data_IF_365514133673
#
_entry.id   IF_365514133673
#
_cell.length_a   1.000
_cell.length_b   1.000
_cell.length_c   1.000
_cell.angle_alpha   90.00
_cell.angle_beta   90.00
_cell.angle_gamma   90.00
#
_symmetry.space_group_name_H-M   'P 1'
#
loop_
_entity.id
_entity.type
_entity.pdbx_description
1 polymer ?
#
# COMPACT_ATOMS: atom_id res chain seq x y z
N UNK A 1 12.11 -7.77 -8.93
CA UNK A 1 12.26 -9.11 -8.51
C UNK A 1 14.04 -9.27 -8.42
N UNK A 2 14.44 -10.05 -7.62
CA UNK A 2 15.86 -9.88 -7.32
C UNK A 2 15.90 -11.72 -6.48
N UNK A 3 17.05 -11.82 -7.24
CA UNK A 3 17.74 -13.56 -6.95
C UNK A 3 17.57 -13.36 -5.68
N UNK A 4 16.79 -14.42 -4.96
CA UNK A 4 16.75 -14.94 -2.96
C UNK A 4 17.33 -16.23 -2.85
N UNK A 5 18.56 -16.31 -1.97
CA UNK A 5 19.05 -17.46 -2.04
C UNK A 5 17.95 -18.79 -1.76
N UNK A 6 18.32 -19.87 -2.31
CA UNK A 6 17.33 -20.80 -2.32
C UNK A 6 15.91 -21.02 -2.77
N UNK A 7 15.85 -19.59 -3.15
CA UNK A 7 14.41 -19.75 -3.82
C UNK A 7 14.26 -18.82 -5.21
N UNK A 8 15.60 -18.83 -5.36
CA UNK A 8 15.26 -18.81 -7.55
C UNK A 8 15.02 -17.01 -7.36
N UNK A 9 14.75 -16.45 -8.63
CA UNK A 9 14.11 -15.19 -8.76
C UNK A 9 12.77 -14.67 -8.50
N UNK A 10 12.54 -13.54 -7.07
CA UNK A 10 11.04 -13.62 -6.71
C UNK A 10 11.30 -11.79 -6.35
N UNK A 11 10.29 -10.93 -5.79
CA UNK A 11 10.10 -9.96 -5.44
C UNK A 11 10.87 -10.23 -4.51
N UNK A 12 11.37 -9.05 -3.88
CA UNK A 12 12.54 -8.76 -2.88
C UNK A 12 12.04 -8.94 -1.36
N UNK A 13 10.35 -8.80 -1.31
CA UNK A 13 10.17 -8.81 0.15
C UNK A 13 9.40 -10.57 -0.10
N UNK A 14 9.53 -11.00 -0.70
CA UNK A 14 9.47 -12.26 -0.68
C UNK A 14 10.77 -13.26 0.24
N UNK A 15 11.31 -12.72 0.10
CA UNK A 15 12.73 -12.99 0.63
C UNK A 15 12.50 -12.98 2.20
N UNK A 16 11.50 -11.85 2.64
CA UNK A 16 11.01 -11.55 4.26
C UNK A 16 9.78 -12.75 4.49
N UNK A 17 9.04 -13.37 3.52
CA UNK A 17 8.07 -14.14 4.31
C UNK A 17 8.94 -15.95 4.50
N UNK A 18 10.06 -16.25 3.21
CA UNK A 18 10.52 -17.00 3.06
C UNK A 18 11.84 -17.28 4.14
N UNK A 19 12.73 -16.48 4.60
CA UNK A 19 13.58 -16.44 5.80
C UNK A 19 13.32 -15.27 7.05
N UNK A 20 12.48 -14.39 7.16
CA UNK A 20 12.65 -13.08 7.71
C UNK A 20 14.04 -12.42 7.51
N UNK A 21 14.27 -11.36 8.10
CA UNK A 21 15.10 -10.22 8.36
C UNK A 21 16.31 -10.71 7.48
N UNK A 22 16.84 -11.52 8.34
CA UNK A 22 18.13 -12.33 7.99
C UNK A 22 18.32 -12.43 6.30
N UNK A 23 17.16 -13.18 5.53
CA UNK A 23 17.49 -13.68 3.70
C UNK A 23 16.96 -12.27 2.98
N UNK A 24 16.11 -11.66 4.12
CA UNK A 24 16.15 -10.00 3.36
C UNK A 24 17.51 -8.91 3.13
N UNK A 25 18.03 -9.43 4.15
CA UNK A 25 19.25 -8.68 4.49
C UNK A 25 20.54 -9.30 2.93
N UNK A 26 20.17 -10.37 3.74
CA UNK A 26 21.51 -11.37 2.45
C UNK A 26 21.28 -10.82 1.18
N UNK A 27 19.78 -11.34 0.90
CA UNK A 27 19.15 -10.86 -0.80
C UNK A 27 19.72 -9.63 -1.15
N UNK A 28 19.51 -7.80 -0.08
CA UNK A 28 19.87 -6.80 -0.42
C UNK A 28 21.06 -6.63 -0.90
N UNK A 29 22.05 -7.07 -0.08
CA UNK A 29 23.73 -7.31 0.12
C UNK A 29 23.84 -7.80 -0.83
N UNK A 30 23.68 -8.43 -1.39
CA UNK A 30 23.66 -9.50 -3.18
C UNK A 30 23.26 -8.69 -4.24
N UNK A 31 22.34 -7.74 -4.08
CA UNK A 31 21.60 -6.92 -5.12
C UNK A 31 22.70 -6.09 -5.32
N UNK A 32 22.79 -5.40 -4.24
CA UNK A 32 23.82 -3.65 -4.13
C UNK A 32 25.02 -4.39 -3.94
N UNK A 33 25.29 -5.49 -3.78
CA UNK A 33 26.84 -5.94 -3.54
C UNK A 33 27.64 -5.24 -2.79
N UNK A 34 26.94 -4.45 -1.50
CA UNK A 34 27.63 -3.72 0.11
C UNK A 34 26.70 -4.77 0.78
N UNK A 35 28.10 -4.70 2.26
CA UNK A 35 27.31 -4.81 3.66
C UNK A 35 26.62 -3.90 3.94
N UNK A 36 25.57 -4.46 4.74
CA UNK A 36 24.57 -3.71 5.92
C UNK A 36 24.76 -3.98 7.14
N UNK A 37 25.21 -2.56 7.81
CA UNK A 37 25.72 -2.48 8.96
C UNK A 37 24.67 -2.41 10.10
N UNK A 38 22.90 -2.20 9.98
CA UNK A 38 22.55 -2.24 10.72
C UNK A 38 21.21 -2.28 10.10
N UNK A 39 20.13 -2.61 10.60
CA UNK A 39 18.83 -2.62 10.54
C UNK A 39 17.88 -2.32 11.76
N UNK A 40 16.83 -1.55 10.86
CA UNK A 40 15.43 -0.89 11.90
C UNK A 40 14.24 -1.93 10.90
N UNK A 41 13.78 -2.45 11.64
CA UNK A 41 12.26 -2.94 11.37
C UNK A 41 10.91 -2.09 12.20
N UNK A 42 10.44 -1.74 11.90
CA UNK A 42 8.92 -0.87 11.78
C UNK A 42 7.57 -1.84 11.74
N UNK A 43 6.68 -2.24 12.34
CA UNK A 43 5.35 -2.47 12.00
C UNK A 43 4.60 -1.11 12.08
N UNK A 44 3.01 -1.36 11.52
CA UNK A 44 2.26 0.15 11.26
C UNK A 44 2.10 0.62 12.72
N UNK A 45 1.85 -0.17 13.98
CA UNK A 45 1.98 0.31 14.85
C UNK A 45 3.11 1.23 15.55
N UNK A 46 4.63 0.92 15.25
CA UNK A 46 5.28 1.70 15.82
C UNK A 46 5.70 2.56 14.87
N UNK A 47 5.54 2.51 13.55
CA UNK A 47 5.25 3.81 12.52
C UNK A 47 4.09 4.55 13.29
N UNK A 48 3.50 4.32 13.36
CA UNK A 48 2.21 5.67 14.56
C UNK A 48 2.60 6.26 15.39
N UNK A 49 3.39 5.36 16.62
CA UNK A 49 3.89 5.86 17.97
C UNK A 49 5.08 6.42 17.57
N UNK A 50 6.16 6.94 16.36
CA UNK A 50 7.14 7.36 16.10
C UNK A 50 6.75 8.59 15.87
N UNK A 51 5.90 8.57 14.94
CA UNK A 51 5.45 9.86 14.11
C UNK A 51 4.30 10.69 15.32
N UNK A 52 4.00 10.22 16.57
CA UNK A 52 2.67 10.66 17.56
C UNK A 52 4.17 11.06 18.39
N UNK A 53 5.26 10.28 18.82
CA UNK A 53 6.44 11.05 19.53
C UNK A 53 7.45 12.38 19.17
N UNK A 54 7.20 12.17 17.57
CA UNK A 54 8.37 13.15 17.00
C UNK A 54 7.01 15.20 17.12
N UNK A 55 5.75 14.71 17.81
CA UNK A 55 4.62 15.66 17.52
C UNK A 55 3.75 15.71 16.19
N UNK A 56 4.47 14.43 15.46
CA UNK A 56 3.37 14.94 14.02
C UNK A 56 4.58 15.25 13.12
N UNK A 57 4.15 14.91 11.74
CA UNK A 57 5.34 15.87 10.77
C UNK A 57 4.31 16.63 9.88
N UNK A 58 4.54 17.79 8.82
CA UNK A 58 4.10 18.65 8.32
C UNK A 58 4.69 17.92 6.57
N UNK A 59 3.28 17.81 6.25
CA UNK A 59 3.03 17.45 4.31
C UNK A 59 2.40 18.27 3.69
N UNK A 60 3.25 18.44 2.64
CA UNK A 60 2.44 19.72 1.67
C UNK A 60 1.89 18.14 0.84
N UNK A 61 0.20 18.50 0.71
CA UNK A 61 -0.35 17.25 0.17
C UNK A 61 -0.66 17.19 -0.98
N UNK A 62 0.54 17.04 -2.75
CA UNK A 62 -0.05 17.79 -3.80
C UNK A 62 -1.65 17.45 -4.69
N UNK A 63 -2.51 17.11 -3.70
CA UNK A 63 -3.54 16.80 -4.22
C UNK A 63 -4.67 16.59 -3.53
N UNK A 64 -6.15 16.32 -3.63
CA UNK A 64 -6.73 15.62 -2.84
C UNK A 64 -6.88 13.89 -2.62
N UNK A 65 -6.52 13.31 -1.98
CA UNK A 65 -6.73 11.87 -1.96
C UNK A 65 -7.73 11.22 -1.04
N UNK A 66 -8.68 10.53 -1.70
CA UNK A 66 -9.52 9.45 -1.56
C UNK A 66 -9.36 8.05 -1.44
N UNK A 67 -9.76 7.44 -1.20
CA UNK A 67 -9.56 6.00 -0.67
C UNK A 67 -10.29 5.63 0.50
N UNK A 68 -11.39 4.32 -0.29
CA UNK A 68 -12.06 4.01 1.03
C UNK A 68 -11.40 2.34 0.56
N UNK A 69 -11.42 1.33 1.51
CA UNK A 69 -11.25 0.06 1.75
C UNK A 69 -11.49 -0.67 2.50
N UNK A 70 -12.68 -1.14 3.04
CA UNK A 70 -13.65 -1.74 4.39
C UNK A 70 -12.61 -2.86 4.74
N UNK A 71 -11.74 -3.36 3.86
CA UNK A 71 -11.64 -5.40 3.92
C UNK A 71 -10.07 -4.86 4.24
N UNK A 72 -9.69 -3.66 4.40
CA UNK A 72 -8.29 -4.07 4.67
C UNK A 72 -8.07 -4.19 5.72
N UNK A 73 -6.36 -4.68 6.41
CA UNK A 73 -6.14 -5.33 7.44
C UNK A 73 -6.13 -4.12 8.47
N UNK A 74 -6.76 -4.59 9.66
CA UNK A 74 -7.07 -3.69 10.93
C UNK A 74 -8.05 -2.90 10.52
N UNK A 75 -9.07 -3.77 10.31
CA UNK A 75 -10.55 -2.47 10.50
C UNK A 75 -10.43 -1.98 9.33
N UNK A 76 -9.95 -1.93 7.78
CA UNK A 76 -10.30 -1.11 7.02
C UNK A 76 -9.62 0.13 6.91
N UNK A 77 -9.26 0.68 5.36
CA UNK A 77 -8.73 1.69 5.30
C UNK A 77 -9.51 2.81 4.40
N UNK A 78 -9.52 4.16 5.34
CA UNK A 78 -9.70 5.37 4.90
C UNK A 78 -8.99 6.60 4.68
N UNK A 79 -9.08 6.86 3.74
CA UNK A 79 -7.75 8.10 3.12
C UNK A 79 -9.10 9.68 2.99
N UNK A 80 -9.13 10.43 3.20
CA UNK A 80 -9.46 11.76 2.87
C UNK A 80 -8.57 12.94 3.23
N UNK A 81 -8.12 12.77 2.27
CA UNK A 81 -6.53 14.06 2.85
C UNK A 81 -6.52 15.29 1.44
N UNK A 82 -6.64 16.67 2.01
CA UNK A 82 -7.11 17.53 1.15
C UNK A 82 -5.79 18.17 0.77
N UNK A 83 -5.85 19.09 -0.49
CA UNK A 83 -4.43 19.29 -0.89
C UNK A 83 -4.05 20.25 0.05
N UNK A 84 -2.76 20.84 -0.22
CA UNK A 84 -2.32 22.19 0.76
C UNK A 84 -1.35 21.03 1.96
N UNK A 85 -0.81 22.08 2.74
CA UNK A 85 0.01 21.57 4.26
C UNK A 85 -0.88 21.15 5.07
N UNK A 86 -1.05 20.18 5.61
CA UNK A 86 -1.40 19.46 6.88
C UNK A 86 -0.31 19.05 7.93
N UNK A 87 -0.48 19.28 8.86
CA UNK A 87 -0.33 18.26 9.74
C UNK A 87 -0.70 16.97 10.28
N UNK A 88 -0.11 16.15 10.02
CA UNK A 88 -0.32 14.54 10.37
C UNK A 88 0.51 13.82 11.53
N UNK A 89 -0.96 13.23 12.31
CA UNK A 89 -0.30 12.43 13.46
C UNK A 89 0.08 11.23 12.77
N UNK A 90 0.77 10.08 13.58
CA UNK A 90 0.56 9.15 13.01
C UNK A 90 -0.64 8.07 12.15
N UNK A 91 -1.62 8.20 12.55
CA UNK A 91 -2.74 7.73 11.87
C UNK A 91 -2.79 8.11 10.38
N UNK A 92 -3.10 9.95 10.36
CA UNK A 92 -2.29 10.63 9.29
C UNK A 92 -1.65 10.15 8.06
N UNK A 93 -0.46 10.17 8.49
CA UNK A 93 0.80 9.29 8.13
C UNK A 93 0.79 8.48 7.70
N UNK A 94 0.29 7.37 8.16
CA UNK A 94 0.24 5.87 7.24
C UNK A 94 -0.75 5.85 6.16
N UNK A 95 -1.81 6.85 6.38
CA UNK A 95 -2.87 6.61 5.70
C UNK A 95 -2.50 7.52 3.83
N UNK A 96 -1.27 8.48 4.45
CA UNK A 96 -0.60 9.48 3.28
C UNK A 96 0.07 8.48 2.29
N UNK A 97 1.52 7.71 3.10
CA UNK A 97 2.10 7.09 2.64
C UNK A 97 1.99 5.71 1.82
N UNK A 98 0.70 5.04 2.28
CA UNK A 98 -0.50 3.68 1.71
C UNK A 98 -1.18 4.49 0.59
N UNK A 99 -1.37 5.49 -0.06
CA UNK A 99 -2.38 6.15 -0.79
C UNK A 99 -1.67 5.72 -2.25
N UNK A 100 -2.46 5.40 -3.04
CA UNK A 100 -2.49 4.65 -4.31
C UNK A 100 -3.48 5.42 -5.20
N UNK A 101 -2.96 6.30 -6.30
CA UNK A 101 -3.83 6.80 -7.53
C UNK A 101 -3.36 6.41 -9.05
N UNK A 102 -3.57 7.02 -10.01
CA UNK A 102 -2.96 6.90 -11.54
C UNK A 102 -2.04 6.87 -11.45
N UNK A 103 -1.34 7.21 -10.92
CA UNK A 103 0.41 7.02 -10.82
C UNK A 103 0.78 6.08 -10.57
N UNK A 104 -0.36 5.20 -9.79
CA UNK A 104 0.10 3.40 -9.05
C UNK A 104 1.37 3.72 -8.09
N UNK A 105 2.16 2.63 -8.46
CA UNK A 105 3.45 2.87 -7.66
C UNK A 105 4.66 3.84 -7.10
N UNK A 106 5.02 4.74 -8.70
CA UNK A 106 5.44 5.42 -8.73
C UNK A 106 5.27 6.46 -8.09
N UNK A 107 3.18 7.14 -7.89
CA UNK A 107 3.24 8.43 -7.20
C UNK A 107 3.12 7.51 -5.30
N UNK A 108 2.91 6.32 -5.43
CA UNK A 108 2.85 6.33 -3.94
C UNK A 108 4.88 6.06 -3.34
N UNK A 109 5.88 6.02 -4.48
CA UNK A 109 7.50 5.60 -4.01
C UNK A 109 7.84 7.63 -3.85
N UNK A 110 7.20 8.61 -4.66
CA UNK A 110 7.67 9.46 -4.38
C UNK A 110 6.72 10.04 -3.08
N UNK A 111 5.63 9.91 -3.26
CA UNK A 111 4.99 10.05 -1.45
C UNK A 111 5.65 10.13 -0.39
N UNK A 112 6.31 8.29 -0.65
CA UNK A 112 7.03 7.65 0.31
C UNK A 112 8.44 8.74 1.33
N UNK A 113 9.32 8.98 -0.34
CA UNK A 113 10.16 9.94 -0.47
C UNK A 113 10.07 11.11 0.11
N UNK A 114 8.95 11.84 -0.11
CA UNK A 114 8.17 13.27 0.53
C UNK A 114 8.66 12.99 1.79
N UNK A 115 7.64 12.10 2.17
CA UNK A 115 7.73 11.73 3.60
C UNK A 115 9.19 11.46 4.14
N UNK A 116 9.60 10.60 3.98
CA UNK A 116 10.71 10.33 4.86
C UNK A 116 11.98 11.32 4.71
N UNK A 117 11.93 12.17 3.75
CA UNK A 117 12.66 13.97 3.47
C UNK A 117 11.74 14.43 5.01
N UNK A 118 10.52 14.87 5.52
CA UNK A 118 9.80 15.16 5.65
C UNK A 118 10.32 14.76 7.62
N UNK A 119 9.87 13.77 7.88
CA UNK A 119 10.82 12.95 9.19
C UNK A 119 12.05 13.25 9.18
N UNK A 120 13.15 13.30 8.63
CA UNK A 120 14.47 13.52 8.87
C UNK A 120 14.81 15.19 8.77
N UNK A 121 13.74 15.80 8.28
CA UNK A 121 13.53 17.35 8.68
C UNK A 121 13.19 17.50 9.85
N UNK A 122 12.02 16.86 10.53
CA UNK A 122 12.04 16.77 11.42
C UNK A 122 12.79 16.42 13.02
N UNK A 123 13.45 15.43 12.43
CA UNK A 123 14.39 14.64 13.69
C UNK A 123 15.89 15.74 13.60
N UNK A 124 15.98 16.36 12.87
CA UNK A 124 17.31 17.10 13.48
C UNK A 124 16.77 18.91 13.57
N UNK A 125 15.49 19.16 13.69
CA UNK A 125 15.12 20.27 14.16
C UNK A 125 15.51 20.50 15.34
N UNK A 126 15.94 21.69 15.70
CA UNK A 126 16.17 22.27 17.19
C UNK A 126 15.27 22.15 18.21
N UNK A 127 13.82 21.68 18.09
CA UNK A 127 12.70 21.59 18.94
C UNK A 127 12.65 20.14 19.64
N UNK A 128 13.23 19.53 18.25
CA UNK A 128 13.54 17.89 18.42
C UNK A 128 14.77 17.31 18.91
N UNK A 129 15.93 17.72 18.88
CA UNK A 129 16.97 17.28 19.00
C UNK A 129 17.37 17.02 20.71
N UNK A 130 16.70 17.77 21.15
CA UNK A 130 16.92 17.89 22.91
C UNK A 130 15.65 16.90 23.30
N UNK A 131 14.77 16.28 22.93
CA UNK A 131 14.00 15.23 23.31
C UNK A 131 14.27 13.96 22.32
N UNK A 132 15.03 13.87 21.94
CA UNK A 132 15.39 12.59 20.66
C UNK A 132 15.99 11.50 22.15
N UNK A 133 16.97 11.52 23.22
CA UNK A 133 16.80 10.52 24.29
C UNK A 133 15.52 9.60 25.15
N UNK A 134 14.40 10.92 24.73
CA UNK A 134 13.25 10.49 25.46
C UNK A 134 11.98 9.69 24.31
N UNK A 135 12.35 10.21 23.26
CA UNK A 135 11.51 9.36 22.09
C UNK A 135 12.18 8.20 21.86
N UNK A 136 13.17 8.52 21.59
CA UNK A 136 13.97 6.32 20.93
C UNK A 136 13.55 5.72 22.41
N UNK A 137 13.55 5.89 23.66
CA UNK A 137 13.13 5.44 24.76
C UNK A 137 11.53 4.95 24.80
N UNK A 138 10.43 6.16 24.26
CA UNK A 138 9.68 5.84 24.36
C UNK A 138 9.12 5.13 22.98
N UNK A 139 9.68 4.46 22.15
CA UNK A 139 9.11 3.57 20.91
C UNK A 139 10.31 2.55 20.80
N UNK A 140 10.90 2.51 21.59
CA UNK A 140 12.05 1.28 22.06
C UNK A 140 10.80 0.13 21.61
N UNK A 141 10.33 0.00 22.54
CA UNK A 141 9.25 -1.63 22.48
C UNK A 141 8.37 -1.38 20.92
N UNK A 142 8.50 -0.56 20.04
CA UNK A 142 7.75 -0.66 19.07
C UNK A 142 8.80 -0.95 17.81
N UNK A 143 9.90 -0.93 17.83
CA UNK A 143 11.07 -1.21 17.29
C UNK A 143 11.99 -2.12 17.28
N UNK A 144 12.22 -2.84 16.31
CA UNK A 144 13.04 -4.20 16.22
C UNK A 144 14.59 -3.72 15.48
N UNK A 145 15.50 -3.53 16.28
CA UNK A 145 16.91 -2.96 15.92
C UNK A 145 18.10 -3.94 16.73
N UNK A 146 19.32 -3.71 15.77
CA UNK A 146 20.29 -4.53 16.11
C UNK A 146 21.21 -3.30 16.96
N UNK A 147 21.07 -1.62 16.83
CA UNK A 147 21.73 -0.75 17.68
C UNK A 147 21.17 -0.52 18.78
N UNK A 148 22.06 0.01 19.48
CA UNK A 148 22.15 0.39 21.49
C UNK A 148 21.77 1.81 20.86
N UNK A 149 20.83 2.25 21.88
CA UNK A 149 20.43 3.61 21.87
C UNK A 149 21.14 4.62 21.66
N UNK A 150 22.45 4.23 21.79
CA UNK A 150 24.13 5.24 21.98
C UNK A 150 24.24 5.66 20.39
N UNK A 151 24.17 4.01 20.08
CA UNK A 151 24.37 4.25 18.29
C UNK A 151 23.56 5.18 17.54
N UNK A 152 21.95 4.76 17.76
CA UNK A 152 21.04 5.29 17.54
C UNK A 152 21.12 6.48 17.79
N UNK A 153 21.30 7.64 19.05
CA UNK A 153 21.65 8.81 18.95
C UNK A 153 22.86 9.52 18.45
N UNK A 154 23.76 8.40 17.87
CA UNK A 154 25.25 9.30 17.56
C UNK A 154 24.71 8.98 16.09
N UNK A 155 24.37 8.09 15.21
CA UNK A 155 23.69 8.11 13.72
C UNK A 155 22.68 9.58 13.70
N UNK A 156 21.39 9.28 14.74
CA UNK A 156 20.87 11.28 14.82
C UNK A 156 21.87 12.41 14.66
N UNK A 157 22.78 12.40 15.43
CA UNK A 157 23.66 13.82 15.74
C UNK A 157 24.09 13.61 14.25
N UNK A 158 24.30 12.44 13.47
CA UNK A 158 25.02 12.85 11.90
C UNK A 158 24.25 12.95 10.75
N UNK A 159 22.94 13.01 11.03
CA UNK A 159 21.98 13.34 9.85
C UNK A 159 21.66 14.86 10.20
N UNK A 160 22.04 15.34 10.92
CA UNK A 160 22.41 16.92 11.10
C UNK A 160 23.70 17.67 9.85
N UNK A 161 24.60 16.96 10.06
CA UNK A 161 25.11 17.06 9.21
C UNK A 161 25.36 16.96 7.66
N UNK A 162 24.34 15.81 7.32
CA UNK A 162 23.73 15.43 6.49
C UNK A 162 23.10 16.41 5.53
N UNK A 163 21.91 16.98 6.76
CA UNK A 163 20.65 17.75 6.01
C UNK A 163 21.55 19.06 5.30
N UNK A 164 22.81 19.47 5.55
CA UNK A 164 23.12 20.60 5.31
C UNK A 164 23.84 20.08 3.50
N UNK A 165 24.05 18.83 3.32
CA UNK A 165 24.58 18.65 2.18
C UNK A 165 23.34 18.19 1.45
N UNK A 166 22.19 17.73 1.87
CA UNK A 166 20.97 17.37 0.94
C UNK A 166 20.93 15.91 0.98
N UNK A 167 19.39 15.69 1.26
CA UNK A 167 18.79 14.39 1.18
C UNK A 167 18.90 14.00 -0.12
N UNK A 168 19.43 13.05 -0.75
CA UNK A 168 19.09 12.56 -1.95
C UNK A 168 18.48 11.19 -2.36
N UNK A 169 17.65 10.90 -2.96
CA UNK A 169 16.77 10.02 -3.14
C UNK A 169 16.97 9.74 -4.67
N UNK A 170 17.42 8.07 -4.88
CA UNK A 170 17.27 7.98 -6.44
C UNK A 170 16.32 6.55 -6.21
N UNK A 171 15.80 6.54 -7.30
CA UNK A 171 15.00 5.12 -8.00
C UNK A 171 15.67 4.11 -8.32
N UNK A 172 15.66 3.21 -8.22
CA UNK A 172 16.76 1.80 -8.62
C UNK A 172 16.19 1.66 -9.72
N UNK A 173 17.36 1.73 -10.67
CA UNK A 173 17.07 1.90 -12.27
C UNK A 173 16.42 0.20 -12.71
N UNK A 174 15.43 0.39 -13.49
CA UNK A 174 15.17 -1.03 -14.00
C UNK A 174 13.72 -0.71 -15.14
N UNK A 175 13.56 -1.81 -15.43
CA UNK A 175 12.44 -1.63 -16.19
C UNK A 175 10.98 -2.67 -16.05
N UNK A 176 10.04 -2.18 -15.79
CA UNK A 176 8.82 -3.09 -15.35
C UNK A 176 8.70 -4.18 -16.45
N UNK A 177 8.19 -5.40 -16.12
CA UNK A 177 8.20 -6.53 -16.75
C UNK A 177 7.04 -7.71 -16.16
N UNK A 178 6.00 -8.05 -16.53
CA UNK A 178 4.93 -8.92 -16.74
C UNK A 178 4.89 -10.32 -16.79
N UNK A 179 5.31 -11.30 -15.85
CA UNK A 179 5.50 -12.54 -16.01
C UNK A 179 4.64 -13.74 -15.56
N UNK A 180 3.81 -13.89 -16.32
CA UNK A 180 2.65 -14.99 -16.00
C UNK A 180 1.50 -13.96 -15.09
N UNK A 181 0.99 -12.75 -15.81
CA UNK A 181 0.56 -11.88 -15.12
C UNK A 181 0.91 -11.66 -13.92
N UNK A 182 2.13 -11.25 -13.40
CA UNK A 182 2.27 -10.82 -11.96
C UNK A 182 3.41 -9.41 -12.24
N UNK A 183 3.42 -8.49 -12.05
CA UNK A 183 4.25 -7.45 -11.91
C UNK A 183 5.49 -7.20 -11.78
N UNK A 184 6.58 -7.19 -12.30
CA UNK A 184 7.60 -6.87 -11.08
C UNK A 184 8.42 -5.88 -11.72
N UNK A 185 9.62 -5.52 -11.09
CA UNK A 185 10.71 -4.07 -11.35
C UNK A 185 12.11 -4.99 -11.63
N UNK A 186 12.48 -5.05 -12.89
CA UNK A 186 13.57 -6.02 -13.08
C UNK A 186 14.35 -4.68 -13.01
N UNK A 187 15.40 -4.91 -11.95
CA UNK A 187 16.36 -3.78 -11.92
C UNK A 187 17.67 -4.10 -12.87
N UNK A 188 18.50 -3.10 -13.12
CA UNK A 188 19.63 -2.88 -14.06
C UNK A 188 20.62 -3.27 -13.20
N UNK A 189 21.31 -4.33 -12.75
CA UNK A 189 22.52 -3.98 -11.99
C UNK A 189 23.47 -3.43 -12.51
N UNK A 190 23.83 -3.29 -13.53
CA UNK A 190 25.33 -2.07 -13.86
C UNK A 190 24.67 -0.39 -13.27
N UNK A 191 23.53 -0.20 -13.54
CA UNK A 191 23.22 1.51 -13.33
C UNK A 191 23.24 1.24 -11.96
N UNK A 192 22.15 0.37 -11.11
CA UNK A 192 22.21 0.36 -10.03
C UNK A 192 23.75 0.05 -8.92
N UNK A 193 24.77 -0.40 -9.31
CA UNK A 193 25.79 -0.34 -8.84
C UNK A 193 26.90 0.15 -8.75
N UNK A 194 26.74 1.19 -10.01
CA UNK A 194 27.42 2.31 -10.35
C UNK A 194 26.85 3.33 -9.77
N UNK A 195 25.50 3.94 -9.59
CA UNK A 195 25.31 4.88 -8.97
C UNK A 195 25.69 4.48 -6.95
N UNK A 196 25.34 3.60 -6.80
CA UNK A 196 25.72 3.18 -5.47
C UNK A 196 27.42 3.41 -5.18
N UNK A 197 28.01 2.88 -6.51
CA UNK A 197 29.66 3.14 -6.15
C UNK A 197 30.11 4.72 -6.00
N UNK A 198 29.07 5.78 -7.27
CA UNK A 198 29.64 6.99 -6.93
C UNK A 198 29.14 7.28 -5.47
N UNK A 199 27.84 7.44 -5.28
CA UNK A 199 27.23 7.67 -3.77
C UNK A 199 28.17 7.32 -2.66
N UNK A 200 28.83 5.82 -2.86
CA UNK A 200 29.89 5.81 -1.36
C UNK A 200 31.15 6.48 -2.10
N UNK A 201 31.49 6.60 -3.40
CA UNK A 201 32.89 7.33 -3.34
C UNK A 201 33.67 5.82 -3.65
N UNK A 202 33.14 4.70 -4.32
CA UNK A 202 33.97 3.75 -4.61
C UNK A 202 34.19 3.88 -6.18
N UNK A 203 36.01 3.38 -5.90
CA UNK A 203 36.63 3.60 -7.26
C UNK A 203 36.09 1.88 -7.85
N UNK A 204 35.47 2.31 -9.12
CA UNK A 204 34.97 1.03 -9.57
C UNK A 204 36.65 0.87 -10.43
N UNK A 205 36.68 -0.59 -10.29
CA UNK A 205 37.94 -1.03 -11.41
C UNK A 205 37.77 -2.17 -12.18
N UNK A 206 38.22 -3.30 -12.97
CA UNK A 206 38.24 -4.29 -13.77
C UNK A 206 37.56 -5.13 -13.31
N UNK A 207 38.06 -5.86 -12.39
CA UNK A 207 37.30 -7.13 -11.31
C UNK A 207 36.00 -6.60 -11.20
N UNK A 208 35.78 -5.35 -10.45
CA UNK A 208 34.21 -5.21 -10.13
C UNK A 208 33.23 -4.77 -11.14
N UNK A 209 33.82 -3.99 -12.85
CA UNK A 209 33.22 -4.37 -13.94
C UNK A 209 33.02 -5.36 -14.29
N UNK A 210 33.68 -6.60 -14.04
CA UNK A 210 33.43 -8.03 -14.96
C UNK A 210 32.48 -8.59 -13.98
N UNK A 211 32.91 -8.58 -12.43
CA UNK A 211 31.53 -8.79 -11.31
C UNK A 211 29.98 -8.26 -12.03
N UNK A 212 30.04 -7.33 -12.13
CA UNK A 212 28.77 -6.52 -12.40
C UNK A 212 28.07 -6.68 -13.73
N UNK A 213 29.55 -7.06 -14.91
CA UNK A 213 28.39 -7.42 -15.84
C UNK A 213 28.26 -9.12 -15.86
N UNK A 214 28.56 -9.83 -15.06
CA UNK A 214 28.11 -11.35 -14.75
C UNK A 214 26.83 -11.18 -13.99
N UNK A 215 27.08 -10.68 -13.33
CA UNK A 215 25.45 -10.77 -12.86
C UNK A 215 24.33 -9.34 -13.20
N UNK A 216 24.88 -8.96 -14.47
CA UNK A 216 23.82 -8.75 -14.94
C UNK A 216 23.17 -9.59 -15.93
N UNK A 217 24.34 -9.96 -16.80
CA UNK A 217 23.67 -11.51 -17.36
C UNK A 217 22.65 -12.26 -16.87
N UNK A 218 22.92 -12.58 -15.64
CA UNK A 218 22.25 -13.54 -14.67
C UNK A 218 20.72 -13.42 -14.97
N UNK A 219 20.70 -11.67 -14.38
CA UNK A 219 19.52 -10.93 -14.20
C UNK A 219 18.62 -11.04 -15.62
N UNK A 220 19.36 -10.66 -16.75
CA UNK A 220 18.51 -10.55 -17.76
C UNK A 220 18.15 -11.83 -18.01
N UNK A 221 19.01 -12.69 -18.03
CA UNK A 221 18.71 -14.64 -18.39
C UNK A 221 17.52 -14.99 -17.82
N UNK A 222 17.42 -14.79 -16.30
CA UNK A 222 16.65 -14.88 -15.72
C UNK A 222 14.91 -14.16 -15.94
N UNK A 223 14.48 -13.63 -16.98
CA UNK A 223 13.50 -13.32 -17.37
C UNK A 223 13.33 -13.95 -18.61
N UNK A 224 12.22 -14.78 -18.07
CA UNK A 224 11.57 -15.59 -19.28
C UNK A 224 11.08 -15.34 -20.45
N UNK A 225 11.21 -16.09 -21.70
CA UNK A 225 10.81 -15.78 -22.62
C UNK A 225 9.10 -15.32 -23.55
N UNK A 226 8.49 -15.93 -22.17
CA UNK A 226 7.41 -14.95 -22.41
C UNK A 226 6.51 -13.53 -21.70
N UNK A 227 7.88 -13.42 -20.57
CA UNK A 227 7.54 -12.06 -20.29
C UNK A 227 7.30 -11.00 -21.16
N UNK A 228 6.70 -9.92 -20.52
CA UNK A 228 5.85 -8.90 -21.50
C UNK A 228 6.66 -7.77 -20.68
N UNK A 229 7.60 -6.63 -21.41
CA UNK A 229 8.15 -5.72 -21.29
C UNK A 229 6.65 -4.86 -21.26
N UNK A 230 6.75 -3.65 -20.12
CA UNK A 230 5.24 -2.54 -20.70
C UNK A 230 6.00 -1.42 -20.29
N UNK A 231 4.97 -0.67 -21.11
CA UNK A 231 5.47 0.73 -20.99
C UNK A 231 4.86 1.42 -19.34
N UNK A 232 5.42 2.18 -18.53
CA UNK A 232 4.89 2.42 -17.21
C UNK A 232 2.99 3.03 -17.64
N UNK A 233 3.11 3.58 -18.47
CA UNK A 233 1.62 4.18 -18.22
C UNK A 233 0.31 2.70 -18.66
N UNK A 234 1.11 1.85 -19.39
CA UNK A 234 0.43 0.68 -19.43
C UNK A 234 0.29 -0.35 -18.04
N UNK A 235 1.70 -0.28 -17.36
CA UNK A 235 1.50 -0.99 -16.18
C UNK A 235 0.55 -0.29 -14.83
N UNK A 236 0.80 1.03 -14.98
CA UNK A 236 -0.20 1.52 -14.15
C UNK A 236 -2.09 0.86 -14.77
N UNK A 237 -2.40 1.51 -15.57
CA UNK A 237 -3.19 1.19 -15.83
C UNK A 237 -4.08 -0.43 -15.66
N UNK A 238 -2.75 -1.28 -16.05
CA UNK A 238 -3.21 -3.07 -15.76
C UNK A 238 -3.35 -2.67 -14.48
N UNK A 239 -2.49 -2.47 -13.25
CA UNK A 239 -2.37 -2.37 -11.72
C UNK A 239 -3.71 -2.43 -11.60
N UNK A 240 -4.25 -0.53 -11.63
CA UNK A 240 -5.49 -0.13 -11.24
C UNK A 240 -6.99 -0.74 -11.76
N UNK A 241 -6.87 -1.42 -12.49
CA UNK A 241 -7.71 -2.85 -13.32
C UNK A 241 -7.48 -3.57 -12.28
N UNK A 242 -6.60 -4.73 -12.21
CA UNK A 242 -6.25 -5.67 -11.03
C UNK A 242 -6.76 -5.17 -9.49
N UNK A 243 -6.69 -4.89 -9.33
CA UNK A 243 -6.85 -3.75 -7.64
C UNK A 243 -8.36 -3.43 -7.75
N UNK A 244 -9.07 -3.35 -8.64
CA UNK A 244 -10.16 -2.71 -8.65
C UNK A 244 -11.12 -3.86 -9.30
N UNK A 245 -10.29 -5.52 -9.81
CA UNK A 245 -11.44 -6.53 -10.08
C UNK A 245 -11.34 -7.48 -9.28
N UNK A 246 -9.79 -7.79 -8.12
CA UNK A 246 -9.70 -7.96 -6.62
C UNK A 246 -10.72 -7.51 -5.67
N UNK A 247 -10.43 -6.42 -6.02
CA UNK A 247 -11.98 -5.39 -4.65
C UNK A 247 -13.59 -5.54 -4.85
N UNK A 248 -13.77 -5.72 -6.38
CA UNK A 248 -14.84 -6.29 -6.78
C UNK A 248 -14.95 -7.88 -6.57
N UNK A 249 -14.30 -8.89 -6.43
CA UNK A 249 -14.39 -10.38 -6.14
C UNK A 249 -14.51 -9.93 -4.29
N UNK A 250 -13.80 -9.76 -3.66
CA UNK A 250 -13.94 -9.66 -2.31
C UNK A 250 -15.23 -9.38 -1.71
N UNK A 251 -15.82 -8.11 -2.58
CA UNK A 251 -17.32 -8.05 -2.35
C UNK A 251 -18.13 -8.90 -2.78
N UNK A 252 -18.02 -9.76 -4.07
CA UNK A 252 -19.06 -10.39 -4.11
C UNK A 252 -19.04 -11.70 -3.19
N UNK A 253 -17.78 -12.03 -2.54
CA UNK A 253 -17.55 -13.37 -1.68
C UNK A 253 -18.16 -13.11 -0.39
N UNK A 254 -18.51 -11.82 0.14
CA UNK A 254 -18.68 -11.45 1.75
C UNK A 254 -20.45 -11.13 1.15
N UNK A 255 -21.09 -10.53 0.05
CA UNK A 255 -22.35 -10.77 -0.28
C UNK A 255 -22.71 -12.68 0.27
N UNK A 256 -21.88 -13.17 -0.49
CA UNK A 256 -22.47 -14.78 -0.38
C UNK A 256 -22.17 -15.11 1.08
N UNK A 257 -20.98 -14.51 1.49
CA UNK A 257 -21.54 -14.94 2.64
C UNK A 257 -22.13 -14.87 3.99
N UNK A 258 -22.45 -13.35 3.83
CA UNK A 258 -24.08 -12.76 4.44
C UNK A 258 -25.09 -13.23 4.06
N UNK A 259 -25.55 -13.81 2.36
CA UNK A 259 -26.23 -13.93 2.17
C UNK A 259 -26.69 -15.59 2.83
N UNK A 260 -25.39 -16.34 3.07
CA UNK A 260 -25.62 -17.40 3.31
C UNK A 260 -25.80 -17.63 4.99
N UNK A 261 -25.43 -16.59 5.72
CA UNK A 261 -25.36 -16.55 7.12
C UNK A 261 -27.15 -16.05 7.54
N UNK A 262 -27.64 -15.30 6.81
CA UNK A 262 -28.91 -15.00 6.51
C UNK A 262 -29.56 -16.11 6.36
N UNK A 263 -29.62 -16.67 5.30
CA UNK A 263 -30.27 -18.11 4.94
C UNK A 263 -30.00 -18.89 6.27
N UNK A 264 -29.38 -19.66 6.81
CA UNK A 264 -29.14 -20.11 8.20
C UNK A 264 -29.90 -19.58 9.16
N UNK A 265 -30.07 -18.34 9.52
CA UNK A 265 -30.73 -17.52 10.41
C UNK A 265 -32.14 -17.93 10.30
N UNK A 266 -32.97 -17.71 8.99
CA UNK A 266 -33.98 -17.96 8.71
C UNK A 266 -34.73 -19.35 8.89
N UNK A 267 -33.46 -20.15 8.69
CA UNK A 267 -33.71 -21.77 8.96
C UNK A 267 -33.68 -22.66 9.88
N UNK A 268 -33.41 -21.68 10.65
CA UNK A 268 -32.88 -22.14 12.49
C UNK A 268 -34.11 -21.38 13.33
N UNK A 269 -35.03 -20.16 12.90
CA UNK A 269 -35.98 -19.66 13.26
C UNK A 269 -37.53 -19.92 12.80
N UNK A 270 -37.10 -20.84 11.86
CA UNK A 270 -38.24 -21.98 11.87
C UNK A 270 -39.32 -22.80 12.68
N UNK A 271 -40.55 -22.82 13.45
CA UNK A 271 -40.82 -23.85 14.33
C UNK A 271 -40.72 -24.68 14.11
N UNK A 272 -40.32 -25.74 14.66
CA UNK A 272 -40.74 -27.78 14.05
C UNK A 272 -41.87 -27.34 14.77
N UNK A 273 -42.91 -27.32 13.63
CA UNK A 273 -44.39 -28.13 13.87
C UNK A 273 -44.04 -29.68 13.91
N UNK A 274 -44.79 -29.92 15.42
CA UNK A 274 -44.73 -31.27 15.79
C UNK A 274 -45.77 -32.02 14.69
N UNK A 275 -45.66 -32.81 13.69
CA UNK A 275 -46.95 -33.35 13.03
C UNK A 275 -47.09 -34.72 13.75
N UNK A 276 -48.29 -34.26 14.50
CA UNK A 276 -49.68 -35.27 15.03
C UNK A 276 -50.57 -35.21 13.46
N UNK A 277 -50.78 -36.30 13.44
CA UNK A 277 -51.98 -37.25 12.43
C UNK A 277 -52.84 -36.84 13.00
N UNK A 278 -53.82 -36.47 13.28
CA UNK A 278 -55.51 -36.86 13.11
C UNK A 278 -55.87 -36.93 12.10
N UNK A 279 -56.76 -38.07 11.50
CA UNK A 279 -57.47 -38.27 10.81
C UNK A 279 -58.62 -37.69 10.76
N UNK A 280 -59.57 -36.87 9.74
CA UNK A 280 -60.60 -36.48 9.46
C UNK A 280 -61.07 -36.46 8.29
N UNK A 281 -62.25 -37.16 7.78
CA UNK A 281 -62.58 -37.58 6.65
C UNK A 281 -62.80 -36.12 5.79
N UNK A 282 -63.42 -36.90 4.29
CA UNK A 282 -63.38 -36.30 3.49
C UNK A 282 -64.84 -35.19 3.37
N UNK A 283 -65.13 -34.41 2.68
CA UNK A 283 -66.40 -33.43 2.40
C UNK A 283 -66.00 -32.68 1.26
N UNK A 284 -66.68 -33.39 0.28
CA UNK A 284 -66.57 -32.51 -1.18
C UNK A 284 -67.22 -31.21 -1.08
N UNK A 285 -67.58 -30.03 -1.74
CA UNK A 285 -68.35 -29.54 -2.05
C UNK A 285 -67.87 -28.39 -3.19
N UNK A 286 -68.09 -28.07 -3.87
CA UNK A 286 -68.14 -27.29 -5.40
C UNK A 286 -67.72 -25.44 -5.44
N UNK A 287 -67.59 -25.17 -6.60
CA UNK A 287 -66.61 -23.63 -6.53
C UNK A 287 -67.75 -22.77 -7.00
N UNK A 288 -67.29 -21.71 -6.36
CA UNK A 288 -68.52 -20.27 -6.68
C UNK A 288 -67.10 -19.60 -7.03
N UNK A 289 -67.29 -19.22 -8.32
CA UNK A 289 -66.94 -17.54 -8.81
C UNK A 289 -66.89 -16.56 -8.06
N UNK A 290 -66.46 -15.75 -8.46
CA UNK A 290 -66.24 -14.54 -8.91
C UNK A 290 -65.49 -13.47 -8.42
N UNK A 291 -64.74 -12.61 -9.33
CA UNK A 291 -65.02 -10.92 -9.21
C UNK A 291 -64.06 -10.44 -8.05
N UNK A 292 -63.38 -9.97 -7.79
CA UNK A 292 -63.34 -8.24 -8.50
C UNK A 292 -62.14 -7.61 -8.34
N UNK A 293 -61.51 -6.90 -9.38
CA UNK A 293 -60.97 -5.41 -8.89
C UNK A 293 -59.67 -5.41 -8.44
N UNK A 294 -58.75 -4.89 -9.26
CA UNK A 294 -57.01 -4.46 -9.49
C UNK A 294 -57.12 -3.13 -8.74
N UNK A 295 -56.55 -2.92 -7.35
CA UNK A 295 -56.06 -1.57 -7.46
C UNK A 295 -54.61 -1.48 -7.18
N UNK A 296 -53.94 -1.11 -8.33
CA UNK A 296 -52.65 -0.63 -8.33
C UNK A 296 -52.31 0.62 -6.96
N UNK A 297 -51.25 0.47 -5.75
CA UNK A 297 -50.77 1.47 -5.06
C UNK A 297 -49.58 2.27 -5.88
N UNK A 298 -49.48 3.28 -5.83
CA UNK A 298 -47.90 4.19 -6.61
C UNK A 298 -46.62 3.73 -5.74
N UNK A 299 -46.15 3.91 -6.89
CA UNK A 299 -44.48 4.09 -6.69
C UNK A 299 -44.08 5.44 -6.04
N UNK A 300 -43.07 5.51 -4.95
CA UNK A 300 -42.68 6.75 -4.48
C UNK A 300 -41.74 7.51 -4.94
N UNK A 301 -41.94 8.49 -6.26
CA UNK A 301 -40.88 9.21 -6.39
C UNK A 301 -40.34 10.42 -6.16
N UNK A 302 -38.83 9.58 -6.01
CA UNK A 302 -37.46 10.33 -5.74
C UNK A 302 -37.45 11.94 -6.13
N UNK A 303 -37.55 12.36 -5.26
CA UNK A 303 -37.45 13.82 -5.29
C UNK A 303 -36.16 14.39 -6.64
N UNK A 304 -36.16 14.95 -7.63
CA UNK A 304 -35.15 15.52 -8.17
C UNK A 304 -34.81 16.96 -7.36
N UNK A 305 -33.09 16.90 -7.16
CA UNK A 305 -32.65 18.02 -6.95
C UNK A 305 -32.68 18.83 -8.28
N UNK A 306 -32.92 20.35 -8.57
CA UNK A 306 -32.60 21.44 -9.16
C UNK A 306 -31.00 21.71 -9.19
N UNK A 307 -30.24 21.70 -9.94
CA UNK A 307 -29.08 22.11 -10.44
C UNK A 307 -29.35 23.71 -10.64
N UNK A 308 -29.02 25.12 -10.28
CA UNK A 308 -28.96 26.07 -11.29
C UNK A 308 -27.82 26.49 -12.12
N UNK A 309 -28.11 27.01 -13.15
CA UNK A 309 -27.44 26.79 -14.23
C UNK A 309 -26.29 28.03 -14.35
N UNK A 310 -25.15 27.70 -14.65
CA UNK A 310 -24.65 28.99 -14.40
C UNK A 310 -24.62 29.37 -15.98
N UNK A 311 -24.57 30.60 -15.72
CA UNK A 311 -24.47 31.70 -17.27
C UNK A 311 -23.05 31.94 -17.48
N UNK A 312 -22.28 31.53 -18.82
CA UNK A 312 -21.58 31.90 -19.89
C UNK A 312 -21.30 33.26 -20.27
N UNK A 313 -21.91 34.26 -19.84
CA UNK A 313 -21.11 35.45 -20.67
C UNK A 313 -21.08 36.28 -19.61
N UNK A 314 -19.81 37.10 -19.63
CA UNK A 314 -19.42 38.20 -19.62
C UNK A 314 -17.93 38.62 -19.84
N UNK A 315 -17.58 39.14 -21.16
CA UNK A 315 -16.42 39.70 -22.24
C UNK A 315 -16.59 40.77 -21.46
N UNK A 316 -15.46 41.30 -21.09
CA UNK A 316 -14.95 42.94 -21.39
C UNK A 316 -14.05 43.54 -20.01
N UNK A 317 -12.68 43.64 -20.94
CA UNK A 317 -12.02 44.94 -20.40
C UNK A 317 -11.85 45.64 -19.39
N UNK A 318 -11.07 46.09 -18.68
CA UNK A 318 -9.96 46.50 -18.54
C UNK A 318 -8.76 46.15 -17.75
#
# INVERSE_FOLDING_TARGET
>A
RVKIKGHGFDKINAAYAYGGRKLTQETIESLLNTHIDHYIKINVHGFTKIIDALGGIDIDVEKRMYYEDPWDDDGGLYIDLQPGMQHMDGKTAITYVRYRDEEGDIGRIKRQQNFMKAVMDKLVSPTIIPKLPAIVSAVSDSVETDMSVSEILSFLGTLQDAKDNGLKSEMLPGKPVYIEGISYWVPDISKTRQILANTLGIKINQSITTSIHEDNIEYEESIPDNAVEVTEKERIKREIAQEREERLQRLREEQEKSTKRFKSEVDEERPRTNSNREKVETREETPVEDNTTKQKEPVPQTPTRDVPAIDMNTTGKS
#
